data_IF_724991108882
#
_entry.id   IF_724991108882
#
_cell.length_a   1.000
_cell.length_b   1.000
_cell.length_c   1.000
_cell.angle_alpha   90.00
_cell.angle_beta   90.00
_cell.angle_gamma   90.00
#
_symmetry.space_group_name_H-M   'P 1'
#
loop_
_entity.id
_entity.type
_entity.pdbx_description
1 polymer ?
#
# COMPACT_ATOMS: atom_id res chain seq x y z
N UNK A 1 8.60 30.57 -5.95
CA UNK A 1 9.33 29.56 -5.31
C UNK A 1 9.41 27.93 -6.01
N UNK A 2 10.34 27.72 -6.28
CA UNK A 2 10.78 26.17 -7.05
C UNK A 2 10.84 25.75 -5.46
N UNK A 3 9.66 24.61 -5.65
CA UNK A 3 9.61 23.15 -4.37
C UNK A 3 10.55 22.13 -4.91
N UNK A 4 11.28 21.92 -4.57
CA UNK A 4 12.31 20.62 -4.44
C UNK A 4 11.63 19.60 -4.45
N UNK A 5 10.99 19.11 -5.37
CA UNK A 5 10.22 17.93 -5.31
C UNK A 5 11.38 16.60 -4.73
N UNK A 6 10.92 16.36 -3.39
CA UNK A 6 11.70 15.61 -2.47
C UNK A 6 11.50 14.02 -3.22
N UNK A 7 12.05 13.54 -3.46
CA UNK A 7 12.60 12.51 -3.98
C UNK A 7 11.63 11.78 -3.23
N UNK A 8 10.71 10.46 -3.31
CA UNK A 8 10.10 9.65 -2.73
C UNK A 8 11.40 8.84 -2.02
N UNK A 9 10.86 8.46 -0.65
CA UNK A 9 11.55 7.46 0.50
C UNK A 9 11.08 6.04 -0.27
N UNK A 10 11.27 5.21 -0.35
CA UNK A 10 10.88 3.96 -0.56
C UNK A 10 11.48 2.89 0.42
N UNK A 11 10.94 1.93 0.73
CA UNK A 11 11.02 0.69 1.80
C UNK A 11 12.53 0.28 1.67
N UNK A 12 13.21 -0.01 1.88
CA UNK A 12 14.62 -0.56 2.26
C UNK A 12 15.00 -1.95 1.21
N UNK A 13 13.74 -2.61 1.39
CA UNK A 13 14.22 -3.70 0.17
C UNK A 13 13.25 -3.79 -1.27
N UNK A 14 13.27 -2.46 -1.35
CA UNK A 14 12.66 -1.50 -2.73
C UNK A 14 14.34 -1.55 -3.22
N UNK A 15 14.47 -1.41 -4.32
CA UNK A 15 15.72 -0.58 -5.20
C UNK A 15 15.44 -0.91 -6.58
N UNK A 16 16.18 0.24 -7.30
CA UNK A 16 16.07 0.46 -8.54
C UNK A 16 17.30 -0.98 -9.40
N UNK A 17 16.80 -1.52 -10.46
CA UNK A 17 18.19 -2.40 -11.19
C UNK A 17 19.37 -1.48 -11.35
N UNK A 18 20.11 -2.32 -10.91
CA UNK A 18 21.37 -1.77 -12.28
C UNK A 18 21.36 -2.09 -13.76
N UNK A 19 21.81 -1.49 -14.53
CA UNK A 19 21.75 -1.38 -16.08
C UNK A 19 22.38 -2.97 -15.94
N UNK A 20 23.36 -3.20 -15.25
CA UNK A 20 24.21 -4.67 -15.54
C UNK A 20 22.92 -5.61 -14.96
N UNK A 21 22.29 -5.62 -14.11
CA UNK A 21 21.22 -6.39 -13.45
C UNK A 21 20.04 -6.47 -14.06
N UNK A 22 19.65 -5.83 -15.06
CA UNK A 22 18.46 -5.53 -16.44
C UNK A 22 18.85 -6.75 -17.49
N UNK A 23 17.78 -8.04 -17.40
CA UNK A 23 17.78 -8.82 -18.72
C UNK A 23 17.77 -7.66 -19.84
N UNK A 24 18.49 -8.51 -21.29
CA UNK A 24 19.46 -7.51 -22.49
C UNK A 24 17.50 -7.73 -23.28
N UNK A 25 16.64 -6.75 -23.70
CA UNK A 25 15.45 -6.35 -23.76
C UNK A 25 15.54 -5.65 -24.84
N UNK A 26 15.09 -5.43 -25.99
CA UNK A 26 15.11 -4.55 -27.38
C UNK A 26 14.87 -2.99 -26.75
N UNK A 27 14.58 -2.97 -25.77
CA UNK A 27 13.37 -1.84 -25.35
C UNK A 27 14.03 -0.99 -23.65
N UNK A 28 14.59 -1.69 -23.23
CA UNK A 28 15.88 -1.57 -22.06
C UNK A 28 16.27 0.29 -21.83
N UNK A 29 16.06 0.95 -23.07
CA UNK A 29 16.76 2.46 -22.74
C UNK A 29 15.53 3.04 -22.44
N UNK A 30 14.61 2.63 -23.81
CA UNK A 30 13.27 3.50 -23.56
C UNK A 30 12.41 3.28 -22.02
N UNK A 31 12.70 2.39 -21.45
CA UNK A 31 12.46 1.92 -20.29
C UNK A 31 13.24 2.78 -18.87
N UNK A 32 14.20 2.44 -19.17
CA UNK A 32 15.66 3.45 -18.27
C UNK A 32 14.93 5.17 -18.58
N UNK A 33 15.00 5.74 -19.66
CA UNK A 33 14.37 7.07 -19.72
C UNK A 33 13.43 7.08 -19.19
N UNK A 34 11.85 6.33 -19.53
CA UNK A 34 10.85 6.25 -18.56
C UNK A 34 10.82 6.36 -17.57
N UNK A 35 11.94 6.05 -16.53
CA UNK A 35 11.73 5.82 -15.02
C UNK A 35 12.63 7.74 -15.02
N UNK A 36 13.58 7.70 -15.36
CA UNK A 36 14.37 9.02 -15.30
C UNK A 36 13.13 10.34 -15.11
N UNK A 37 12.26 10.54 -16.03
CA UNK A 37 11.02 11.34 -15.96
C UNK A 37 10.16 10.87 -15.45
N UNK A 38 10.12 9.84 -14.56
CA UNK A 38 9.02 9.32 -13.86
C UNK A 38 8.30 10.15 -12.23
N UNK A 39 7.15 10.61 -12.67
CA UNK A 39 7.18 11.55 -11.60
C UNK A 39 6.64 10.62 -10.05
N UNK A 40 7.71 9.93 -9.69
CA UNK A 40 7.76 9.12 -8.44
C UNK A 40 7.99 9.95 -7.23
N UNK A 41 7.21 10.97 -6.76
CA UNK A 41 7.35 11.95 -5.32
C UNK A 41 5.83 11.88 -4.63
N UNK A 42 6.35 12.22 -3.01
CA UNK A 42 4.75 11.76 -2.12
C UNK A 42 3.96 13.08 -2.63
N UNK A 43 2.61 12.79 -2.85
CA UNK A 43 1.34 12.94 -3.18
C UNK A 43 -0.07 12.47 -3.03
N UNK A 44 -1.00 12.52 -3.83
CA UNK A 44 -1.83 11.60 -4.18
C UNK A 44 -2.96 12.62 -5.16
N UNK A 45 -3.40 11.66 -5.83
CA UNK A 45 -4.40 12.03 -7.17
C UNK A 45 -5.67 11.65 -6.82
N UNK A 46 -6.94 12.12 -6.78
CA UNK A 46 -8.01 12.24 -6.95
C UNK A 46 -9.28 11.67 -7.70
N UNK A 47 -9.61 10.41 -8.23
CA UNK A 47 -10.61 9.99 -8.97
C UNK A 47 -12.37 10.08 -8.33
N UNK A 48 -13.33 10.67 -9.11
CA UNK A 48 -14.31 10.85 -8.56
C UNK A 48 -14.70 8.99 -8.89
N UNK A 49 -16.18 8.58 -8.48
CA UNK A 49 -16.44 7.46 -8.51
C UNK A 49 -17.41 7.93 -10.06
N UNK A 50 -17.00 6.98 -10.76
CA UNK A 50 -17.73 6.75 -12.01
C UNK A 50 -18.34 5.39 -12.29
N UNK A 51 -18.44 4.33 -10.85
CA UNK A 51 -18.76 2.99 -11.49
C UNK A 51 -20.23 3.27 -10.32
N UNK A 52 -20.94 3.38 -11.04
CA UNK A 52 -22.28 3.42 -9.96
C UNK A 52 -22.75 2.40 -8.95
N UNK A 53 -22.22 1.26 -9.46
CA UNK A 53 -22.71 -0.26 -9.01
C UNK A 53 -21.77 -0.11 -7.42
N UNK A 54 -20.98 0.51 -7.24
CA UNK A 54 -20.13 0.37 -6.48
C UNK A 54 -20.52 1.33 -5.35
N UNK A 55 -20.50 1.47 -3.84
CA UNK A 55 -20.84 2.92 -3.11
C UNK A 55 -19.50 3.52 -2.21
N UNK A 56 -18.80 4.01 -3.09
CA UNK A 56 -18.13 4.87 -2.39
C UNK A 56 -18.11 6.51 -3.78
N UNK A 57 -17.46 7.25 -3.20
CA UNK A 57 -17.36 8.79 -3.37
C UNK A 57 -16.65 8.87 -4.42
N UNK A 58 -15.05 8.84 -4.10
CA UNK A 58 -13.89 8.64 -5.06
C UNK A 58 -13.06 7.83 -4.35
N UNK A 59 -11.39 8.12 -5.23
CA UNK A 59 -10.47 6.66 -5.03
C UNK A 59 -9.47 7.77 -5.11
N UNK A 60 -8.37 6.99 -4.17
CA UNK A 60 -7.49 8.45 -4.47
C UNK A 60 -6.37 6.94 -4.33
N UNK A 61 -5.01 7.10 -5.48
CA UNK A 61 -3.67 6.70 -5.01
C UNK A 61 -2.63 7.23 -4.32
N UNK A 62 -1.74 7.59 -3.41
CA UNK A 62 -1.39 7.75 -2.86
C UNK A 62 0.66 7.51 -2.75
N UNK A 63 1.66 8.11 -2.86
CA UNK A 63 2.49 7.57 -2.52
C UNK A 63 3.16 8.94 -0.79
N UNK A 64 3.96 8.08 -0.56
CA UNK A 64 4.18 8.68 1.00
C UNK A 64 5.11 8.09 1.50
N UNK A 65 6.27 9.18 1.94
CA UNK A 65 7.88 8.34 2.45
C UNK A 65 7.22 6.88 3.58
N UNK A 66 8.23 6.49 3.13
CA UNK A 66 7.83 4.97 3.91
C UNK A 66 7.87 5.66 5.44
N UNK A 67 8.63 6.24 5.53
CA UNK A 67 9.15 6.27 7.12
C UNK A 67 7.98 7.01 8.07
N UNK A 68 7.06 7.84 6.91
CA UNK A 68 5.56 7.98 7.59
C UNK A 68 4.38 7.26 6.95
N UNK A 69 4.45 5.99 6.32
CA UNK A 69 3.17 5.32 5.65
C UNK A 69 2.78 4.39 6.97
N UNK A 70 3.03 4.25 8.07
CA UNK A 70 2.47 3.61 8.65
C UNK A 70 1.55 4.26 9.82
N UNK A 71 2.13 5.70 10.02
CA UNK A 71 1.28 7.11 10.67
C UNK A 71 -0.16 7.44 9.57
N UNK A 72 0.25 7.48 8.30
CA UNK A 72 -0.66 7.48 7.30
C UNK A 72 -1.71 6.29 7.54
N UNK A 73 -1.25 5.00 7.08
CA UNK A 73 -2.04 3.80 7.19
C UNK A 73 -2.94 4.07 8.63
N UNK A 74 -3.12 4.30 9.40
CA UNK A 74 -3.80 4.36 10.96
C UNK A 74 -4.24 5.62 10.83
N UNK A 75 -3.88 7.04 10.42
CA UNK A 75 -5.05 7.87 10.25
C UNK A 75 -6.07 8.20 9.37
N UNK A 76 -5.67 7.05 7.85
CA UNK A 76 -6.95 6.62 7.17
C UNK A 76 -8.00 5.44 7.68
N UNK A 77 -6.90 4.80 8.40
CA UNK A 77 -7.87 3.72 9.49
C UNK A 77 -8.37 4.29 10.29
N UNK A 78 -8.46 5.46 11.11
CA UNK A 78 -9.22 6.05 11.82
C UNK A 78 -10.74 6.55 11.43
N UNK A 79 -10.76 6.44 9.95
CA UNK A 79 -11.63 6.81 9.01
C UNK A 79 -12.99 5.86 8.57
N UNK A 80 -12.15 4.59 9.29
CA UNK A 80 -13.11 3.23 9.10
C UNK A 80 -14.36 3.51 10.17
N UNK A 81 -15.59 2.68 10.05
CA UNK A 81 -16.01 2.34 11.36
C UNK A 81 -15.94 0.99 11.65
N UNK A 82 -16.19 1.05 13.21
CA UNK A 82 -15.90 0.75 14.14
C UNK A 82 -15.86 -1.04 13.86
N UNK A 83 -16.10 -2.23 12.96
CA UNK A 83 -16.09 -2.92 12.34
C UNK A 83 -15.49 -2.82 10.88
N UNK A 84 -14.43 -3.79 10.22
CA UNK A 84 -13.87 -3.92 9.12
C UNK A 84 -13.24 -5.31 8.90
N UNK A 85 -13.20 -5.64 7.66
CA UNK A 85 -12.51 -6.67 7.35
C UNK A 85 -10.66 -6.32 7.11
N UNK A 86 -10.03 -6.99 7.84
CA UNK A 86 -8.57 -7.40 7.30
C UNK A 86 -8.33 -7.87 5.94
N UNK A 87 -7.60 -6.86 5.10
CA UNK A 87 -7.16 -7.40 4.08
C UNK A 87 -5.98 -7.70 4.23
N UNK A 88 -5.10 -8.79 3.81
CA UNK A 88 -3.49 -8.81 3.82
C UNK A 88 -3.79 -10.37 2.75
N UNK A 89 -2.36 -10.28 2.18
CA UNK A 89 -1.52 -11.23 1.55
C UNK A 89 0.36 -11.18 1.05
N UNK A 90 0.91 -12.65 0.86
CA UNK A 90 1.85 -12.23 -0.19
C UNK A 90 1.82 -11.38 -1.33
N UNK A 91 2.21 -10.57 -1.70
CA UNK A 91 2.27 -9.89 -2.98
C UNK A 91 1.82 -10.85 -4.15
N UNK A 92 2.32 -12.15 -4.20
CA UNK A 92 2.13 -12.95 -5.58
C UNK A 92 0.96 -14.03 -5.35
N UNK A 93 0.08 -13.77 -4.47
CA UNK A 93 -1.18 -14.22 -4.03
C UNK A 93 -2.29 -13.14 -4.27
N UNK A 94 -3.83 -13.79 -4.63
CA UNK A 94 -5.07 -12.92 -4.64
C UNK A 94 -5.17 -12.37 -3.29
N UNK A 95 -5.18 -10.92 -3.24
CA UNK A 95 -5.72 -10.70 -1.88
C UNK A 95 -7.08 -10.97 -0.77
N UNK A 96 -6.48 -11.64 0.21
CA UNK A 96 -7.33 -12.11 0.47
C UNK A 96 -8.45 -11.11 1.79
N UNK A 97 -9.77 -10.99 1.72
CA UNK A 97 -10.58 -10.65 2.99
C UNK A 97 -10.72 -11.38 4.07
N UNK A 98 -10.70 -11.12 5.23
CA UNK A 98 -11.26 -11.97 6.34
C UNK A 98 -12.69 -11.07 6.35
N UNK A 99 -13.48 -11.73 7.54
CA UNK A 99 -15.13 -11.98 8.05
C UNK A 99 -14.33 -10.54 8.52
N UNK A 100 -15.95 -9.60 8.87
CA UNK A 100 -15.74 -8.63 9.86
C UNK A 100 -15.15 -8.91 11.12
N UNK A 101 -14.55 -8.17 11.57
CA UNK A 101 -13.54 -7.76 12.64
C UNK A 101 -14.00 -6.76 13.35
N UNK A 102 -13.72 -5.96 14.87
CA UNK A 102 -13.47 -4.58 15.53
C UNK A 102 -12.09 -4.42 14.84
N UNK A 103 -12.43 -2.91 14.35
CA UNK A 103 -11.05 -1.85 13.45
C UNK A 103 -9.68 -2.57 14.21
N UNK A 104 -10.20 -2.01 15.38
CA UNK A 104 -8.96 -2.37 16.40
C UNK A 104 -8.34 -3.00 17.14
N UNK A 105 -8.95 -4.09 16.57
CA UNK A 105 -8.57 -5.62 17.03
C UNK A 105 -7.58 -6.14 16.02
N UNK A 106 -8.19 -5.58 14.39
CA UNK A 106 -6.95 -5.54 13.68
C UNK A 106 -5.84 -4.97 13.49
N UNK A 107 -5.73 -3.23 13.91
CA UNK A 107 -4.60 -2.77 14.07
C UNK A 107 -3.81 -3.47 14.74
N UNK A 108 -4.75 -4.18 16.13
CA UNK A 108 -3.66 -4.44 17.38
C UNK A 108 -2.53 -5.32 16.67
N UNK A 109 -2.94 -6.69 15.86
CA UNK A 109 -2.49 -7.41 15.55
C UNK A 109 -1.36 -6.65 14.22
N UNK A 110 -1.76 -6.01 13.13
CA UNK A 110 -1.27 -5.53 12.00
C UNK A 110 0.19 -4.25 12.87
N UNK A 111 -0.05 -3.97 14.03
CA UNK A 111 1.28 -3.01 14.85
C UNK A 111 2.16 -4.06 15.32
N UNK A 112 1.91 -5.52 15.28
CA UNK A 112 3.00 -6.51 16.15
C UNK A 112 4.02 -6.70 14.75
N UNK A 113 4.04 -6.81 13.35
CA UNK A 113 4.55 -6.45 12.06
C UNK A 113 4.38 -5.70 11.74
N UNK A 114 4.17 -4.17 12.46
CA UNK A 114 4.42 -3.14 11.88
C UNK A 114 5.97 -2.84 10.63
N UNK A 115 6.94 -2.92 11.08
CA UNK A 115 8.26 -3.16 10.04
C UNK A 115 8.26 -4.27 9.27
N UNK A 116 7.98 -5.59 9.27
CA UNK A 116 7.16 -6.34 7.93
C UNK A 116 6.14 -5.75 7.31
N UNK A 117 5.23 -5.07 7.41
CA UNK A 117 3.89 -4.42 6.84
C UNK A 117 4.94 -3.14 5.97
N UNK A 118 5.55 -2.43 6.75
CA UNK A 118 5.96 -1.35 5.74
C UNK A 118 7.44 -1.30 5.13
N UNK A 119 7.94 -2.34 5.51
CA UNK A 119 9.28 -2.74 4.63
C UNK A 119 9.03 -3.43 3.70
N UNK A 120 8.50 -4.73 3.82
CA UNK A 120 8.77 -5.95 3.06
C UNK A 120 7.51 -5.97 2.27
N UNK A 121 8.62 -5.55 0.92
CA UNK A 121 7.98 -5.75 -0.44
C UNK A 121 6.94 -6.96 -0.74
N UNK A 122 7.34 -8.10 -0.30
CA UNK A 122 6.36 -9.09 -0.80
C UNK A 122 5.10 -8.85 0.39
N UNK A 123 4.94 -8.17 1.03
CA UNK A 123 3.67 -8.23 1.95
C UNK A 123 2.47 -7.04 1.26
N UNK A 124 1.54 -7.21 1.09
CA UNK A 124 0.36 -6.62 1.10
C UNK A 124 -0.69 -6.36 2.19
N UNK A 125 -1.23 -5.11 3.05
CA UNK A 125 -2.31 -5.19 3.63
C UNK A 125 -2.93 -4.27 3.82
N UNK A 126 -4.19 -4.14 4.45
CA UNK A 126 -5.27 -3.53 4.52
C UNK A 126 -6.30 -3.04 5.27
N UNK A 127 -7.61 -2.74 4.92
CA UNK A 127 -8.74 -2.38 5.53
C UNK A 127 -9.56 -2.85 4.12
N UNK A 128 -10.98 -3.21 4.53
CA UNK A 128 -12.21 -3.03 3.55
C UNK A 128 -13.56 -3.16 4.77
N UNK A 129 -14.28 -2.06 4.09
CA UNK A 129 -15.62 -2.21 5.34
C UNK A 129 -16.63 -1.93 3.71
N UNK A 130 -17.24 -3.36 3.22
CA UNK A 130 -18.20 -3.15 2.27
C UNK A 130 -19.70 -3.19 3.15
N UNK A 131 -20.60 -2.46 2.87
CA UNK A 131 -21.93 -2.25 3.24
C UNK A 131 -22.78 -1.80 1.95
N UNK A 132 -24.68 -1.50 2.18
CA UNK A 132 -25.11 -1.60 1.15
C UNK A 132 -24.86 0.03 0.70
N UNK A 133 -24.62 0.43 1.54
CA UNK A 133 -24.63 2.29 1.74
C UNK A 133 -23.37 2.65 1.21
N UNK A 134 -22.18 2.14 1.92
CA UNK A 134 -21.02 2.80 1.73
C UNK A 134 -19.78 1.76 1.63
N UNK A 135 -18.95 1.84 0.87
CA UNK A 135 -17.81 1.28 0.87
C UNK A 135 -16.01 2.17 0.99
N UNK A 136 -15.91 1.16 1.64
CA UNK A 136 -14.40 1.93 1.95
C UNK A 136 -12.96 0.90 2.25
N UNK A 137 -12.35 0.98 1.43
CA UNK A 137 -11.42 0.47 1.27
C UNK A 137 -9.72 1.31 1.22
N UNK A 138 -8.93 0.56 1.73
CA UNK A 138 -7.72 0.87 2.18
C UNK A 138 -6.74 -0.25 2.40
N UNK A 139 -5.70 0.03 0.99
CA UNK A 139 -4.38 -1.08 0.44
C UNK A 139 -3.12 -0.22 0.36
N UNK A 140 -2.71 -0.62 1.26
CA UNK A 140 -0.98 -1.05 0.79
C UNK A 140 -0.79 -1.88 0.46
N UNK A 141 -0.21 -1.34 -1.03
CA UNK A 141 1.01 -2.40 -2.03
C UNK A 141 1.63 -2.79 -1.72
N UNK A 142 2.15 -3.93 -2.28
CA UNK A 142 3.59 -4.35 -2.27
C UNK A 142 4.96 -3.65 -2.29
N UNK A 143 4.51 -2.56 -3.68
CA UNK A 143 5.56 -1.50 -3.35
C UNK A 143 5.22 0.12 -2.61
N UNK A 144 4.51 -0.35 -1.68
CA UNK A 144 3.97 0.28 -0.64
C UNK A 144 3.55 2.06 -0.51
N UNK A 145 2.84 2.25 -1.38
CA UNK A 145 2.03 3.11 -1.77
C UNK A 145 0.60 3.12 -1.48
N UNK A 146 -0.51 3.84 -1.42
CA UNK A 146 -1.99 3.48 -0.59
C UNK A 146 -2.96 3.74 -2.03
N UNK A 147 -3.71 2.39 -2.00
CA UNK A 147 -4.94 3.01 -2.31
C UNK A 147 -5.80 3.11 -1.38
N UNK A 148 -6.57 3.93 -1.31
CA UNK A 148 -7.75 4.29 -0.84
C UNK A 148 -9.11 4.69 -1.42
N UNK A 149 -10.25 3.77 -1.40
CA UNK A 149 -11.90 4.27 -1.37
C UNK A 149 -12.59 5.13 -0.40
N UNK A 150 -13.05 5.89 -0.69
CA UNK A 150 -13.85 6.66 0.54
C UNK A 150 -15.09 7.78 0.30
N UNK A 151 -16.08 7.93 1.34
CA UNK A 151 -17.54 8.74 1.09
C UNK A 151 -16.96 10.04 1.24
N UNK A 152 -16.01 10.35 2.86
CA UNK A 152 -15.89 11.68 3.02
C UNK A 152 -14.43 11.77 2.54
N UNK A 153 -14.60 12.94 1.58
CA UNK A 153 -13.22 13.69 0.95
C UNK A 153 -12.93 14.71 1.69
N UNK A 154 -13.67 15.59 2.29
CA UNK A 154 -13.21 16.46 3.41
C UNK A 154 -12.30 16.06 4.83
N UNK A 155 -12.56 14.82 5.12
CA UNK A 155 -11.64 14.03 6.38
C UNK A 155 -10.59 13.19 5.39
N UNK A 156 -10.91 12.96 4.46
CA UNK A 156 -9.63 12.45 3.81
C UNK A 156 -8.49 13.83 3.57
N UNK A 157 -8.82 14.78 2.66
CA UNK A 157 -8.07 15.69 2.71
C UNK A 157 -7.47 16.52 3.54
N UNK A 158 -8.18 16.43 4.56
CA UNK A 158 -7.68 17.08 6.27
C UNK A 158 -6.77 16.07 6.22
N UNK A 159 -6.70 14.60 6.31
CA UNK A 159 -5.97 13.97 6.66
C UNK A 159 -4.19 14.13 5.89
N UNK A 160 -4.52 14.35 4.33
CA UNK A 160 -3.80 14.51 3.37
C UNK A 160 -2.87 16.03 3.67
N UNK A 161 -3.26 16.70 4.13
CA UNK A 161 -3.20 17.62 4.66
C UNK A 161 -1.96 17.83 6.00
N UNK A 162 -2.25 16.98 6.99
CA UNK A 162 -1.58 16.65 8.30
C UNK A 162 -0.56 15.97 7.82
N UNK A 163 -0.31 15.47 7.02
CA UNK A 163 0.66 14.80 6.44
C UNK A 163 1.60 15.35 5.16
N UNK A 164 1.03 16.52 5.17
CA UNK A 164 2.40 17.34 3.59
C UNK A 164 1.95 16.49 2.70
N UNK A 165 0.99 16.21 2.19
CA UNK A 165 0.48 15.55 0.82
C UNK A 165 0.06 16.98 -0.35
N UNK A 166 0.83 16.67 -1.33
CA UNK A 166 -0.42 17.40 -1.98
C UNK A 166 -0.95 16.89 -2.82
N UNK A 167 -2.15 17.59 -3.61
CA UNK A 167 -3.22 16.94 -4.88
C UNK A 167 -2.23 16.98 -6.29
N UNK A 168 -1.45 16.11 -6.60
CA UNK A 168 -1.29 16.03 -7.59
C UNK A 168 -1.88 15.53 -8.79
N UNK A 169 -1.83 15.84 -10.21
CA UNK A 169 -2.59 15.74 -11.30
C UNK A 169 -2.11 14.03 -12.31
N UNK A 170 -0.94 14.16 -11.70
CA UNK A 170 -0.17 12.34 -11.79
C UNK A 170 0.58 12.14 -10.70
N UNK A 171 0.83 10.58 -10.74
CA UNK A 171 1.67 10.21 -10.19
C UNK A 171 2.09 8.81 -10.71
N UNK A 172 3.38 8.81 -10.55
CA UNK A 172 3.86 7.41 -11.09
C UNK A 172 4.18 6.51 -10.15
N UNK A 173 4.25 4.92 -10.40
CA UNK A 173 4.48 4.54 -8.98
C UNK A 173 5.62 3.18 -9.17
N UNK A 174 6.30 3.03 -8.37
CA UNK A 174 7.46 2.45 -8.17
C UNK A 174 7.22 0.71 -8.67
N UNK A 175 5.67 0.27 -8.92
CA UNK A 175 5.47 -0.96 -9.52
C UNK A 175 5.40 -1.11 -11.42
N UNK A 176 4.69 -0.14 -11.61
CA UNK A 176 5.04 0.55 -13.00
C UNK A 176 6.86 0.64 -13.51
N UNK A 177 7.56 0.36 -13.07
CA UNK A 177 8.65 0.10 -13.54
C UNK A 177 9.45 -0.82 -13.27
N UNK A 178 10.94 -1.36 -13.64
CA UNK A 178 11.58 -2.44 -13.34
C UNK A 178 12.11 -2.56 -11.92
N UNK A 179 12.06 -3.26 -10.63
CA UNK A 179 12.35 -3.23 -9.58
C UNK A 179 13.28 -4.70 -8.95
N UNK A 180 14.10 -4.24 -8.22
CA UNK A 180 14.76 -5.61 -7.29
C UNK A 180 13.90 -5.38 -6.23
N UNK A 181 13.08 -6.51 -5.61
CA UNK A 181 12.77 -6.61 -4.25
C UNK A 181 14.35 -7.72 -3.71
N UNK A 182 14.60 -7.18 -2.41
CA UNK A 182 15.22 -7.86 -1.69
C UNK A 182 14.49 -8.48 -0.21
N UNK A 183 14.45 -9.47 0.08
CA UNK A 183 13.87 -10.30 0.96
C UNK A 183 14.12 -9.34 2.31
N UNK A 184 13.45 -8.87 3.37
CA UNK A 184 13.69 -8.27 4.65
C UNK A 184 14.70 -8.73 5.34
N UNK A 185 14.53 -9.95 5.72
CA UNK A 185 15.61 -10.48 6.43
C UNK A 185 16.95 -10.61 6.20
N UNK A 186 17.24 -10.39 5.12
CA UNK A 186 18.71 -9.97 4.70
C UNK A 186 19.40 -8.60 4.85
N UNK A 187 18.78 -7.88 5.27
CA UNK A 187 18.84 -6.20 4.73
C UNK A 187 18.78 -5.98 6.76
N UNK A 188 17.43 -6.83 8.03
CA UNK A 188 17.46 -6.55 8.77
C UNK A 188 17.39 -8.11 9.63
N UNK A 189 18.31 -8.15 10.09
CA UNK A 189 18.27 -10.01 10.61
C UNK A 189 17.47 -9.51 11.89
N UNK A 190 16.65 -10.81 12.06
CA UNK A 190 15.49 -11.27 12.82
C UNK A 190 13.98 -11.03 12.99
N UNK A 191 13.91 -10.65 11.43
CA UNK A 191 12.61 -9.79 10.97
C UNK A 191 11.83 -11.56 10.78
N UNK A 192 10.67 -11.27 10.70
CA UNK A 192 9.52 -12.21 10.81
C UNK A 192 9.63 -12.67 9.12
N UNK A 193 9.91 -13.89 8.51
CA UNK A 193 9.11 -14.29 7.09
C UNK A 193 7.66 -13.97 6.62
N UNK A 194 8.00 -13.36 5.50
CA UNK A 194 6.18 -13.07 5.23
C UNK A 194 5.21 -14.23 5.16
N UNK A 195 5.92 -15.68 5.36
CA UNK A 195 4.64 -16.40 5.42
C UNK A 195 4.17 -16.47 6.78
N UNK A 196 4.77 -16.36 7.67
CA UNK A 196 4.70 -16.93 8.99
C UNK A 196 4.18 -15.31 9.30
N UNK A 197 4.05 -14.08 9.04
CA UNK A 197 3.50 -12.68 9.28
C UNK A 197 1.66 -13.59 8.79
N UNK A 198 1.56 -13.73 7.59
CA UNK A 198 0.21 -14.24 7.17
C UNK A 198 -0.21 -15.45 7.70
N UNK A 199 0.70 -16.30 7.80
CA UNK A 199 0.31 -17.27 9.16
C UNK A 199 -0.83 -16.91 10.33
N UNK A 200 -0.08 -15.67 10.99
CA UNK A 200 -0.39 -15.31 11.92
C UNK A 200 -1.51 -14.64 12.26
N UNK A 201 -1.78 -13.79 10.87
CA UNK A 201 -2.83 -13.26 10.63
C UNK A 201 -4.06 -14.08 10.57
N UNK A 202 -3.50 -15.33 9.57
CA UNK A 202 -5.17 -16.41 8.93
C UNK A 202 -5.27 -17.08 10.56
N UNK A 203 -4.65 -17.16 11.67
CA UNK A 203 -5.23 -17.60 13.12
C UNK A 203 -5.53 -16.73 13.85
N UNK A 204 -5.23 -15.62 14.00
CA UNK A 204 -5.20 -14.32 14.50
C UNK A 204 -6.88 -14.13 14.02
N UNK A 205 -7.58 -14.29 12.58
CA UNK A 205 -8.60 -13.57 11.71
C UNK A 205 -9.50 -15.41 11.60
N UNK A 206 -9.46 -16.48 12.31
CA UNK A 206 -9.57 -17.34 11.64
C UNK A 206 -10.20 -18.09 10.27
N UNK A 207 -8.87 -17.50 9.83
CA UNK A 207 -8.72 -18.27 8.08
C UNK A 207 -8.55 -19.60 7.86
N UNK A 208 -9.14 -19.69 7.16
CA UNK A 208 -8.83 -21.48 6.80
C UNK A 208 -8.36 -21.38 5.22
N UNK A 209 -7.02 -21.60 5.11
CA UNK A 209 -6.38 -21.35 3.53
C UNK A 209 -6.63 -22.98 3.25
N UNK A 210 -7.52 -23.00 2.14
CA UNK A 210 -7.83 -24.72 1.44
C UNK A 210 -6.17 -24.66 0.73
N UNK A 211 -6.01 -26.28 1.18
CA UNK A 211 -5.10 -26.63 0.28
C UNK A 211 -5.17 -26.54 -1.55
N UNK A 212 -5.14 -25.24 -2.31
CA UNK A 212 -4.98 -24.89 -3.57
C UNK A 212 -4.05 -25.41 -3.80
N UNK A 213 -3.15 -27.06 -4.14
CA UNK A 213 -2.43 -27.62 -4.74
C UNK A 213 -2.69 -27.56 -6.14
#
# INVERSE_FOLDING_TARGET
>A
MAYLARMLELPITLRVPRADEMPDRPDIDELLERRREANIQPGYTLQPNHTPQLPYTFTAAINVNNAQLWDLFLALAALFPAKASAVYNEASEESLTTNLHPTDYILKHYARYKTELVQDCTLEFGLLSNTREALTELNVSACKYVKFWGNDLPAFTAVMKTFGLQLCRHLDFADEFPKIIVPLRRLVPGTTPPVQVVEHFDRAFNVERGDFY
#
